data_IF_542948089516
#
_entry.id   IF_542948089516
#
_cell.length_a   1.000
_cell.length_b   1.000
_cell.length_c   1.000
_cell.angle_alpha   90.00
_cell.angle_beta   90.00
_cell.angle_gamma   90.00
#
_symmetry.space_group_name_H-M   'P 1'
#
loop_
_entity.id
_entity.type
_entity.pdbx_description
1 polymer ?
#
# COMPACT_ATOMS: atom_id res chain seq x y z
N UNK A 1 23.24 40.62 -23.87
CA UNK A 1 23.12 39.62 -25.03
C UNK A 1 23.21 37.49 -24.89
N UNK A 2 22.11 37.30 -24.16
CA UNK A 2 22.55 36.00 -23.49
C UNK A 2 22.67 35.20 -24.68
N UNK A 3 23.13 34.34 -25.16
CA UNK A 3 23.47 33.01 -25.98
C UNK A 3 21.88 32.43 -26.02
N UNK A 4 21.01 32.08 -26.97
CA UNK A 4 19.65 31.08 -26.92
C UNK A 4 20.37 29.97 -26.95
N UNK A 5 19.67 29.04 -25.63
CA UNK A 5 20.11 27.46 -25.32
C UNK A 5 20.15 26.64 -26.43
N UNK A 6 21.05 26.31 -27.12
CA UNK A 6 21.46 24.69 -27.09
C UNK A 6 20.78 24.01 -26.51
N UNK A 7 19.70 23.12 -26.57
CA UNK A 7 19.76 21.97 -25.62
C UNK A 7 21.13 21.41 -25.29
N UNK A 8 21.07 21.36 -23.74
CA UNK A 8 22.57 20.44 -23.24
C UNK A 8 22.56 19.09 -23.77
N UNK A 9 21.96 18.01 -24.23
CA UNK A 9 22.36 17.05 -24.86
C UNK A 9 23.14 16.65 -26.48
N UNK A 10 22.97 17.84 -26.87
CA UNK A 10 23.69 18.45 -28.12
C UNK A 10 24.98 18.52 -27.80
N UNK A 11 25.93 19.09 -26.44
CA UNK A 11 27.04 19.95 -26.09
C UNK A 11 27.74 18.51 -25.31
N UNK A 12 27.14 18.32 -23.91
CA UNK A 12 27.67 17.16 -22.95
C UNK A 12 26.80 16.06 -23.14
N UNK A 13 27.44 14.79 -23.21
CA UNK A 13 26.93 13.81 -22.78
C UNK A 13 27.69 13.41 -21.13
N UNK A 14 26.30 12.62 -20.35
CA UNK A 14 26.47 12.65 -19.13
C UNK A 14 27.64 11.20 -18.90
N UNK A 15 28.07 10.74 -19.72
CA UNK A 15 29.29 9.38 -20.00
C UNK A 15 30.58 10.81 -20.35
N UNK A 16 30.66 11.61 -20.63
CA UNK A 16 31.85 12.61 -20.95
C UNK A 16 31.98 13.28 -19.04
N UNK A 17 30.68 13.78 -18.60
CA UNK A 17 31.37 14.46 -17.52
C UNK A 17 31.54 12.82 -16.19
N UNK A 18 30.98 11.59 -16.79
CA UNK A 18 31.55 10.62 -15.59
C UNK A 18 33.11 10.86 -15.97
N UNK A 19 33.24 10.36 -16.84
CA UNK A 19 34.62 10.66 -17.40
C UNK A 19 35.42 11.97 -17.00
N UNK A 20 34.91 13.14 -16.99
CA UNK A 20 35.79 14.01 -16.61
C UNK A 20 35.96 13.90 -14.55
N UNK A 21 35.01 13.45 -14.03
CA UNK A 21 35.08 13.28 -12.24
C UNK A 21 35.94 12.61 -12.19
N UNK A 22 35.87 10.98 -12.87
CA UNK A 22 36.64 9.98 -12.83
C UNK A 22 38.24 10.05 -13.11
N UNK A 23 38.38 11.01 -14.36
CA UNK A 23 39.81 11.53 -14.72
C UNK A 23 40.51 12.31 -13.47
N UNK A 24 39.55 13.11 -13.13
CA UNK A 24 39.75 14.23 -12.04
C UNK A 24 40.33 13.51 -10.78
N UNK A 25 39.99 12.43 -10.29
CA UNK A 25 40.24 11.76 -9.07
C UNK A 25 41.53 10.47 -9.16
N UNK A 26 41.20 10.10 -10.29
CA UNK A 26 42.70 9.00 -10.75
C UNK A 26 43.87 9.79 -11.37
N UNK A 27 43.69 11.03 -12.01
CA UNK A 27 44.96 11.58 -12.33
C UNK A 27 45.98 10.75 -13.72
N UNK A 28 45.06 9.52 -14.03
CA UNK A 28 45.87 8.69 -14.33
C UNK A 28 44.65 8.31 -15.84
N UNK A 29 45.03 8.47 -16.95
CA UNK A 29 44.04 7.72 -17.70
C UNK A 29 43.90 6.40 -17.92
N UNK A 30 45.10 5.74 -18.00
CA UNK A 30 45.14 4.58 -18.29
C UNK A 30 43.88 3.72 -16.84
N UNK A 31 44.23 4.44 -15.63
CA UNK A 31 43.60 3.84 -14.55
C UNK A 31 41.88 4.53 -14.70
N UNK A 32 41.53 5.76 -15.29
CA UNK A 32 40.33 6.06 -15.85
C UNK A 32 39.88 5.18 -16.45
N UNK A 33 39.91 4.69 -17.33
CA UNK A 33 40.10 3.56 -18.34
C UNK A 33 39.53 2.26 -18.00
N UNK A 34 40.29 1.93 -16.76
CA UNK A 34 40.09 0.60 -16.22
C UNK A 34 38.53 0.77 -15.44
N UNK A 35 38.55 1.83 -14.57
CA UNK A 35 36.95 2.16 -14.06
C UNK A 35 35.77 1.98 -14.70
N UNK A 36 35.87 2.92 -16.32
CA UNK A 36 35.05 3.08 -16.89
C UNK A 36 34.97 2.16 -17.97
N UNK A 37 35.62 0.68 -17.69
CA UNK A 37 35.58 -0.40 -19.02
C UNK A 37 35.98 -0.19 -20.24
N UNK A 38 36.74 1.51 -20.31
CA UNK A 38 37.09 2.04 -21.49
C UNK A 38 38.72 1.58 -22.04
N UNK A 39 39.16 2.03 -23.28
CA UNK A 39 40.50 1.99 -23.27
C UNK A 39 40.88 3.05 -23.40
N UNK A 40 42.07 3.45 -22.91
CA UNK A 40 43.17 4.81 -23.11
C UNK A 40 42.54 5.41 -24.03
N UNK A 41 42.51 5.22 -25.66
CA UNK A 41 42.30 5.83 -26.71
C UNK A 41 40.66 6.90 -26.81
N UNK A 42 39.71 5.79 -26.00
CA UNK A 42 38.58 6.15 -25.67
C UNK A 42 38.59 6.98 -25.02
N UNK A 43 39.33 7.39 -23.57
CA UNK A 43 39.38 8.08 -22.69
C UNK A 43 39.91 9.54 -23.10
N UNK A 44 41.28 9.23 -24.11
CA UNK A 44 41.89 10.26 -24.67
C UNK A 44 40.39 11.27 -25.95
N UNK A 45 39.96 10.40 -26.69
CA UNK A 45 38.76 10.51 -27.43
C UNK A 45 37.60 11.55 -26.23
N UNK A 46 36.88 10.88 -25.73
CA UNK A 46 36.17 11.59 -24.93
C UNK A 46 36.70 12.92 -24.01
N UNK A 47 37.66 12.77 -23.40
CA UNK A 47 37.95 14.41 -23.16
C UNK A 47 38.58 15.27 -23.85
N UNK A 48 38.93 14.43 -25.79
CA UNK A 48 39.06 15.85 -26.71
C UNK A 48 38.10 16.55 -27.14
N UNK A 49 36.47 15.75 -27.12
CA UNK A 49 35.11 16.05 -27.35
C UNK A 49 34.92 17.65 -25.73
N UNK A 50 35.79 16.97 -24.86
CA UNK A 50 35.60 17.76 -23.63
C UNK A 50 35.94 19.51 -23.60
N UNK A 51 37.09 19.07 -24.08
CA UNK A 51 38.12 19.91 -24.54
C UNK A 51 37.33 21.31 -25.58
N UNK A 52 36.74 20.52 -26.38
CA UNK A 52 36.31 21.71 -27.51
C UNK A 52 35.01 22.34 -26.49
N UNK A 53 34.17 21.39 -25.48
CA UNK A 53 32.75 22.29 -25.31
C UNK A 53 33.61 23.29 -24.36
N UNK A 54 34.28 23.12 -23.34
CA UNK A 54 35.19 23.77 -22.34
C UNK A 54 36.21 24.90 -22.73
N UNK A 55 36.48 24.71 -24.28
CA UNK A 55 37.80 25.56 -24.75
C UNK A 55 39.25 25.59 -24.34
N UNK A 56 38.80 24.61 -23.09
CA UNK A 56 39.95 24.42 -22.16
C UNK A 56 40.81 23.01 -22.44
N UNK A 57 41.96 23.03 -21.87
CA UNK A 57 43.10 21.33 -22.13
C UNK A 57 42.18 20.25 -20.99
N UNK A 58 41.56 21.15 -20.08
CA UNK A 58 41.27 20.76 -18.79
C UNK A 58 42.22 19.59 -18.30
N UNK A 59 42.95 18.42 -18.77
CA UNK A 59 44.21 18.21 -17.89
C UNK A 59 45.31 18.14 -19.50
N UNK A 60 46.36 18.44 -18.58
CA UNK A 60 47.76 18.56 -19.12
C UNK A 60 48.79 17.10 -18.63
N UNK A 61 49.12 16.68 -19.56
CA UNK A 61 50.19 15.75 -19.20
C UNK A 61 51.62 16.04 -18.46
N UNK A 62 51.78 15.22 -17.81
CA UNK A 62 52.95 14.75 -16.73
C UNK A 62 53.78 14.05 -17.41
N UNK A 63 54.90 13.52 -16.52
CA UNK A 63 56.04 12.84 -16.79
C UNK A 63 55.10 11.60 -15.91
N UNK A 64 54.29 11.41 -15.26
CA UNK A 64 53.97 10.63 -14.37
C UNK A 64 51.98 10.86 -14.34
N UNK A 65 51.21 10.61 -15.16
CA UNK A 65 49.56 10.80 -15.35
C UNK A 65 49.32 12.26 -15.89
N UNK A 66 48.13 12.88 -15.56
CA UNK A 66 47.74 14.52 -16.32
C UNK A 66 47.55 14.91 -14.84
N UNK A 67 47.51 16.10 -14.87
CA UNK A 67 47.17 17.48 -13.93
C UNK A 67 46.51 18.28 -14.40
N UNK A 68 44.89 18.40 -13.75
CA UNK A 68 44.31 19.25 -14.29
C UNK A 68 44.53 20.99 -14.10
N UNK A 69 43.82 21.32 -15.54
CA UNK A 69 43.56 23.19 -15.57
C UNK A 69 43.13 23.78 -14.33
N UNK A 70 43.49 25.21 -14.17
CA UNK A 70 42.44 25.77 -13.39
C UNK A 70 40.43 25.82 -13.72
N UNK A 71 40.65 25.42 -14.84
CA UNK A 71 39.13 25.56 -15.29
C UNK A 71 38.78 24.13 -14.94
N UNK A 72 39.72 23.13 -15.32
CA UNK A 72 38.94 21.73 -14.26
C UNK A 72 38.83 21.90 -12.93
N UNK A 73 39.90 22.36 -12.52
CA UNK A 73 39.57 22.71 -11.15
C UNK A 73 38.01 23.11 -10.43
N UNK A 74 37.72 24.36 -11.37
CA UNK A 74 36.55 25.29 -11.20
C UNK A 74 35.22 23.82 -11.23
N UNK A 75 35.61 23.43 -12.42
CA UNK A 75 34.56 22.22 -12.49
C UNK A 75 34.15 20.83 -12.05
N UNK A 76 34.86 20.69 -11.34
CA UNK A 76 35.19 19.56 -10.46
C UNK A 76 33.95 18.99 -9.38
N UNK A 77 33.82 20.23 -8.57
CA UNK A 77 32.66 20.61 -7.55
C UNK A 77 31.03 20.08 -8.49
N UNK A 78 30.53 21.03 -9.18
CA UNK A 78 29.51 20.63 -10.23
C UNK A 78 29.84 19.87 -10.24
N UNK A 79 30.80 19.28 -11.60
CA UNK A 79 29.99 17.81 -12.17
C UNK A 79 30.32 17.11 -11.06
N UNK A 80 30.90 16.41 -9.93
CA UNK A 80 31.08 15.76 -8.82
C UNK A 80 29.50 15.83 -8.60
N UNK A 81 28.81 17.21 -8.00
CA UNK A 81 27.74 17.15 -7.64
C UNK A 81 26.28 16.51 -8.50
N UNK A 82 27.28 17.17 -9.71
CA UNK A 82 25.81 16.41 -10.77
C UNK A 82 25.95 14.61 -10.63
N UNK A 83 26.72 14.35 -10.71
CA UNK A 83 27.15 12.78 -10.62
C UNK A 83 26.60 12.19 -10.16
N UNK A 84 26.47 12.92 -8.63
CA UNK A 84 26.22 12.14 -7.14
C UNK A 84 24.56 12.28 -7.36
N UNK A 85 23.94 13.30 -8.12
CA UNK A 85 22.83 13.22 -8.18
C UNK A 85 22.01 12.15 -9.09
N UNK A 86 22.80 11.81 -10.69
CA UNK A 86 22.42 11.13 -11.08
C UNK A 86 22.52 9.61 -10.89
N UNK A 87 24.01 9.50 -9.55
CA UNK A 87 23.77 8.55 -9.33
C UNK A 87 22.96 7.96 -8.24
N UNK A 88 22.39 8.53 -7.39
CA UNK A 88 21.26 8.55 -6.30
C UNK A 88 20.34 8.12 -7.35
N UNK A 89 19.47 8.57 -8.40
CA UNK A 89 18.77 7.88 -9.30
C UNK A 89 18.61 6.54 -9.79
N UNK A 90 19.76 5.78 -9.61
CA UNK A 90 20.23 4.90 -10.07
C UNK A 90 20.22 3.81 -9.00
N UNK A 91 20.68 4.45 -7.52
CA UNK A 91 20.85 3.58 -6.48
C UNK A 91 19.25 3.06 -6.21
N UNK A 92 19.25 1.37 -5.83
CA UNK A 92 18.07 1.15 -5.56
C UNK A 92 17.68 2.45 -3.73
N UNK A 93 16.26 3.02 -3.95
CA UNK A 93 15.95 3.09 -2.50
C UNK A 93 15.75 2.47 -1.53
N UNK A 94 16.33 2.08 -0.84
CA UNK A 94 15.62 0.99 0.36
C UNK A 94 15.42 1.58 0.79
N UNK A 95 13.71 1.00 1.34
CA UNK A 95 13.08 1.77 2.25
C UNK A 95 13.44 1.17 3.53
N UNK A 96 13.41 2.33 4.66
CA UNK A 96 13.96 1.82 5.87
C UNK A 96 12.96 1.69 7.09
N UNK A 97 11.94 1.63 7.52
CA UNK A 97 11.25 1.70 7.75
C UNK A 97 10.86 2.64 9.29
N UNK A 98 12.41 2.54 10.25
CA UNK A 98 12.81 2.55 11.01
C UNK A 98 12.88 4.47 11.08
N UNK A 99 13.58 4.75 10.33
CA UNK A 99 14.07 5.86 9.82
C UNK A 99 12.46 6.35 9.02
N UNK A 100 11.69 6.05 7.94
CA UNK A 100 10.62 6.45 7.00
C UNK A 100 9.56 7.43 7.22
N UNK A 101 9.77 8.46 7.27
CA UNK A 101 8.22 9.62 7.57
C UNK A 101 7.34 9.68 6.68
N UNK A 102 6.19 8.63 6.46
CA UNK A 102 5.28 8.48 5.62
C UNK A 102 4.19 8.51 6.50
N UNK A 103 3.06 8.97 5.25
CA UNK A 103 1.37 8.95 6.03
C UNK A 103 0.98 7.78 4.95
N UNK A 104 0.26 6.59 5.43
CA UNK A 104 0.33 5.49 4.47
C UNK A 104 -1.74 5.97 5.22
N UNK A 105 -2.64 6.25 3.91
CA UNK A 105 -3.94 6.16 3.86
C UNK A 105 -4.54 5.02 3.41
N UNK A 106 -4.96 4.38 4.57
CA UNK A 106 -6.03 3.08 4.19
C UNK A 106 -7.17 3.01 4.57
N UNK A 107 -8.24 2.51 3.25
CA UNK A 107 -9.15 2.72 2.66
C UNK A 107 -9.90 1.04 3.98
N UNK A 108 -10.62 1.38 5.07
CA UNK A 108 -11.74 0.43 5.64
C UNK A 108 -12.67 0.84 6.78
N UNK A 109 -13.60 0.14 6.80
CA UNK A 109 -14.38 0.27 7.29
C UNK A 109 -14.23 0.33 9.07
N UNK A 110 -15.54 0.86 9.61
CA UNK A 110 -15.04 1.03 11.35
C UNK A 110 -14.67 -0.47 12.12
N UNK A 111 -15.07 -1.47 11.60
CA UNK A 111 -14.87 -2.95 11.73
C UNK A 111 -13.86 -3.78 11.71
N UNK A 112 -13.25 -2.93 10.65
CA UNK A 112 -11.93 -3.04 9.89
C UNK A 112 -10.91 -1.99 10.74
N UNK A 113 -11.14 -1.04 10.94
CA UNK A 113 -10.28 0.10 12.22
C UNK A 113 -10.53 -0.94 13.48
N UNK A 114 -11.31 -1.19 14.19
CA UNK A 114 -11.47 -2.27 15.24
C UNK A 114 -10.47 -3.56 15.57
N UNK A 115 -10.90 -4.22 14.28
CA UNK A 115 -9.97 -4.76 14.12
C UNK A 115 -8.56 -5.03 13.78
N UNK A 116 -8.43 -4.54 12.83
CA UNK A 116 -6.81 -3.95 12.12
C UNK A 116 -6.19 -3.18 13.26
N UNK A 117 -5.74 -1.99 13.29
CA UNK A 117 -5.70 -0.76 13.97
C UNK A 117 -5.25 -1.38 15.25
N UNK A 118 -5.17 -1.80 16.59
CA UNK A 118 -4.37 -1.98 17.60
C UNK A 118 -3.62 -2.90 17.40
N UNK A 119 -3.14 -4.15 16.64
CA UNK A 119 -2.51 -5.03 16.67
C UNK A 119 -1.39 -4.73 15.61
N UNK A 120 -2.02 -3.71 14.46
CA UNK A 120 -1.06 -2.50 13.81
C UNK A 120 -0.15 -1.69 14.09
N UNK A 121 -0.99 -0.79 15.16
CA UNK A 121 -0.15 0.54 15.46
C UNK A 121 1.10 0.30 16.51
N UNK A 122 0.24 -1.35 17.52
CA UNK A 122 1.69 -1.56 18.52
C UNK A 122 3.07 -2.26 17.43
N UNK A 123 2.49 -2.51 16.49
CA UNK A 123 3.87 -3.65 15.30
C UNK A 123 4.50 -2.04 14.73
N UNK A 124 3.92 -0.89 14.31
CA UNK A 124 4.36 0.08 13.71
C UNK A 124 5.37 0.80 15.00
N UNK A 125 4.62 1.17 16.14
CA UNK A 125 5.37 1.75 17.13
C UNK A 125 6.54 0.38 17.12
N UNK A 126 7.17 -0.15 17.70
CA UNK A 126 7.71 -0.93 17.33
C UNK A 126 8.77 -1.06 16.38
N UNK A 127 8.27 -0.89 14.95
CA UNK A 127 9.58 -0.67 14.17
C UNK A 127 9.63 0.38 13.07
N UNK A 128 8.50 0.97 13.37
CA UNK A 128 8.27 1.92 12.47
C UNK A 128 7.83 3.33 12.74
N UNK A 129 8.49 4.13 14.07
CA UNK A 129 7.85 5.18 15.22
C UNK A 129 7.38 6.48 14.24
N UNK A 130 8.16 6.51 13.14
CA UNK A 130 7.43 7.73 12.60
C UNK A 130 6.51 7.68 11.14
N UNK A 131 6.18 6.50 11.15
CA UNK A 131 5.08 6.22 9.78
C UNK A 131 3.87 6.45 10.77
N UNK A 132 3.14 7.29 9.71
CA UNK A 132 1.39 7.45 10.08
C UNK A 132 0.48 6.63 9.60
N UNK A 133 -0.64 6.57 9.85
CA UNK A 133 -1.09 5.36 9.45
C UNK A 133 -2.77 6.69 9.40
N UNK A 134 -3.44 6.81 8.33
CA UNK A 134 -4.70 7.40 8.46
C UNK A 134 -5.90 6.44 8.00
N UNK A 135 -7.08 6.88 8.36
CA UNK A 135 -8.23 5.71 8.04
C UNK A 135 -8.99 6.36 7.77
N UNK A 136 -9.54 5.53 6.09
CA UNK A 136 -10.85 6.25 5.53
C UNK A 136 -11.89 5.35 4.59
N UNK A 137 -13.43 5.42 4.50
CA UNK A 137 -14.42 5.20 4.48
C UNK A 137 -14.52 5.48 3.32
N UNK A 138 -14.31 5.58 2.14
CA UNK A 138 -14.98 6.67 0.72
C UNK A 138 -15.87 5.14 -0.13
N UNK A 139 -16.85 5.50 -0.86
CA UNK A 139 -17.57 5.16 -1.95
C UNK A 139 -16.97 4.35 -2.49
N UNK A 140 -17.49 3.84 -3.21
CA UNK A 140 -16.51 2.42 -4.33
C UNK A 140 -15.76 3.39 -5.07
N UNK A 141 -16.42 4.31 -5.70
CA UNK A 141 -16.07 4.99 -7.10
C UNK A 141 -14.87 5.55 -6.85
N UNK A 142 -14.85 6.62 -5.37
CA UNK A 142 -13.95 7.38 -4.89
C UNK A 142 -12.73 6.30 -4.11
N UNK A 143 -13.03 5.59 -3.73
CA UNK A 143 -12.07 4.09 -3.53
C UNK A 143 -10.85 3.94 -4.97
N UNK A 144 -11.77 3.57 -6.14
CA UNK A 144 -10.93 3.00 -7.04
C UNK A 144 -10.02 4.40 -7.36
N UNK A 145 -10.50 5.54 -7.47
CA UNK A 145 -9.94 6.57 -7.89
C UNK A 145 -8.56 7.15 -7.34
N UNK A 146 -9.04 6.98 -5.86
CA UNK A 146 -8.17 7.26 -5.01
C UNK A 146 -6.83 6.13 -4.63
N UNK A 147 -7.09 4.59 -5.12
CA UNK A 147 -6.16 3.90 -5.29
C UNK A 147 -5.24 3.87 -6.56
N UNK A 148 -6.24 4.61 -7.57
CA UNK A 148 -5.31 4.61 -8.89
C UNK A 148 -4.41 6.00 -8.62
N UNK A 149 -5.15 7.08 -8.39
CA UNK A 149 -3.95 8.19 -7.84
C UNK A 149 -3.01 8.46 -7.04
N UNK A 150 -2.87 7.62 -6.20
CA UNK A 150 -2.71 6.84 -4.56
C UNK A 150 -2.87 8.15 -3.52
N UNK A 151 -3.36 8.53 -4.02
CA UNK A 151 -4.02 9.02 -2.41
C UNK A 151 -5.12 8.71 -1.57
N UNK A 152 -5.09 6.61 -2.05
CA UNK A 152 -4.87 5.43 -1.08
C UNK A 152 -4.20 4.67 -1.24
N UNK A 153 -3.36 4.35 -0.22
CA UNK A 153 -2.41 3.22 -0.67
C UNK A 153 -3.08 1.98 -0.80
N UNK A 154 -3.88 1.98 0.03
CA UNK A 154 -4.16 0.12 0.78
C UNK A 154 -5.79 0.55 1.25
N UNK A 155 -6.83 -0.63 0.05
CA UNK A 155 -7.90 -0.77 1.13
C UNK A 155 -7.87 -2.19 1.56
N UNK A 156 -8.64 -2.07 2.85
CA UNK A 156 -9.09 -3.48 3.20
C UNK A 156 -10.63 -4.10 4.12
N UNK A 157 -11.15 -5.15 3.47
CA UNK A 157 -12.33 -5.37 3.64
C UNK A 157 -12.60 -6.51 2.56
N UNK A 158 -13.95 -6.11 2.67
CA UNK A 158 -14.78 -7.70 1.19
C UNK A 158 -15.13 -6.28 0.13
N UNK A 159 -14.99 -5.92 -0.86
CA UNK A 159 -14.50 -5.37 -1.70
C UNK A 159 -14.84 -5.89 -3.24
N UNK A 160 -15.46 -7.51 -3.89
CA UNK A 160 -15.02 -7.63 -4.74
C UNK A 160 -15.66 -6.70 -6.13
N UNK A 161 -14.79 -6.99 -7.28
CA UNK A 161 -14.98 -6.30 -8.05
C UNK A 161 -14.48 -5.31 -8.53
N UNK A 162 -13.21 -4.85 -8.19
CA UNK A 162 -12.47 -3.82 -8.20
C UNK A 162 -11.26 -4.02 -9.64
N UNK A 163 -11.66 -4.13 -10.70
CA UNK A 163 -11.15 -4.15 -12.04
C UNK A 163 -10.19 -4.47 -12.14
N UNK A 164 -9.18 -4.80 -12.87
CA UNK A 164 -7.97 -5.64 -13.43
C UNK A 164 -7.15 -4.87 -13.14
N UNK A 165 -6.56 -3.53 -13.09
CA UNK A 165 -5.80 -2.93 -12.60
C UNK A 165 -5.49 -2.32 -10.99
N UNK A 166 -6.57 -3.19 -10.14
CA UNK A 166 -6.66 -3.37 -8.40
C UNK A 166 -6.04 -5.11 -8.51
N UNK A 167 -4.74 -4.90 -7.77
CA UNK A 167 -3.90 -6.15 -6.98
C UNK A 167 -5.28 -6.18 -5.80
N UNK A 168 -5.15 -7.63 -5.31
CA UNK A 168 -5.67 -8.35 -4.39
C UNK A 168 -4.75 -9.34 -3.53
N UNK A 169 -5.37 -9.56 -2.20
CA UNK A 169 -4.83 -10.59 -1.73
C UNK A 169 -5.34 -10.59 -0.34
N UNK A 170 -5.82 -11.94 -0.05
CA UNK A 170 -6.26 -12.66 0.62
C UNK A 170 -5.74 -12.39 2.47
N UNK A 171 -6.27 -12.57 2.71
CA UNK A 171 -6.22 -12.12 4.38
C UNK A 171 -6.77 -13.77 5.09
N UNK A 172 -8.13 -13.54 5.38
CA UNK A 172 -8.44 -14.76 5.63
C UNK A 172 -10.39 -14.66 4.93
N UNK A 173 -10.80 -15.71 5.68
CA UNK A 173 -12.30 -16.23 5.14
C UNK A 173 -12.85 -15.95 6.47
N UNK A 174 -14.04 -15.20 6.02
CA UNK A 174 -15.14 -15.06 7.02
C UNK A 174 -16.70 -15.26 6.78
N UNK A 175 -17.36 -15.27 7.43
CA UNK A 175 -19.04 -16.01 7.81
C UNK A 175 -19.86 -15.11 8.61
N UNK A 176 -20.84 -15.10 7.88
CA UNK A 176 -22.57 -14.63 8.43
C UNK A 176 -22.39 -15.70 9.92
N UNK A 177 -23.34 -15.07 11.26
CA UNK A 177 -23.88 -15.13 11.75
C UNK A 177 -25.21 -14.37 12.62
N UNK A 178 -25.80 -14.84 13.29
CA UNK A 178 -26.91 -13.85 13.83
C UNK A 178 -26.78 -13.38 15.64
N UNK A 179 -26.66 -12.40 15.82
CA UNK A 179 -26.25 -11.29 16.77
C UNK A 179 -27.85 -11.18 17.34
N UNK A 180 -28.12 -11.55 18.42
CA UNK A 180 -29.47 -10.94 19.30
C UNK A 180 -28.76 -10.59 20.45
N UNK A 181 -30.16 -10.20 21.66
CA UNK A 181 -29.50 -9.63 23.05
C UNK A 181 -29.74 -11.02 23.47
N UNK A 182 -29.47 -11.30 24.98
CA UNK A 182 -29.39 -12.08 25.77
C UNK A 182 -31.24 -11.99 26.22
N UNK A 183 -31.40 -13.22 26.35
CA UNK A 183 -32.94 -13.68 26.54
C UNK A 183 -33.97 -12.76 25.35
N UNK A 184 -33.35 -12.94 24.20
CA UNK A 184 -34.46 -12.48 23.03
C UNK A 184 -35.31 -13.95 22.85
N UNK A 185 -36.60 -13.96 22.66
CA UNK A 185 -37.38 -14.95 22.51
C UNK A 185 -37.22 -16.25 21.58
N UNK A 186 -36.14 -15.50 20.22
CA UNK A 186 -35.48 -16.76 19.25
C UNK A 186 -34.07 -17.43 19.95
N UNK A 187 -33.52 -16.88 21.06
CA UNK A 187 -31.79 -17.19 21.33
C UNK A 187 -31.70 -18.80 21.18
N UNK A 188 -32.78 -19.45 21.85
CA UNK A 188 -32.46 -21.28 22.29
C UNK A 188 -33.40 -21.53 20.35
N UNK A 189 -33.80 -21.02 19.69
CA UNK A 189 -34.56 -21.58 18.38
C UNK A 189 -33.30 -21.96 17.44
N UNK A 190 -33.74 -22.79 15.98
CA UNK A 190 -33.36 -23.02 15.34
C UNK A 190 -33.37 -22.11 14.33
N UNK A 191 -32.57 -21.74 13.42
CA UNK A 191 -32.59 -20.48 12.93
C UNK A 191 -33.12 -20.38 11.02
N UNK A 192 -34.17 -21.71 11.16
CA UNK A 192 -34.38 -21.74 9.86
C UNK A 192 -34.58 -20.71 8.92
N UNK A 193 -35.02 -20.89 7.81
CA UNK A 193 -35.39 -19.56 6.78
C UNK A 193 -37.20 -19.31 7.56
N UNK A 194 -37.99 -20.17 7.56
CA UNK A 194 -39.06 -19.88 8.52
C UNK A 194 -39.05 -18.69 9.64
N UNK A 195 -38.03 -19.53 10.37
CA UNK A 195 -37.71 -18.70 11.97
C UNK A 195 -37.50 -16.70 11.54
N UNK A 196 -36.49 -17.43 10.55
CA UNK A 196 -35.54 -15.97 10.16
C UNK A 196 -36.43 -14.98 9.69
N UNK A 197 -37.81 -15.09 8.68
CA UNK A 197 -38.96 -14.51 8.37
C UNK A 197 -39.39 -13.76 9.09
N UNK A 198 -39.49 -14.53 10.41
CA UNK A 198 -40.57 -13.80 11.65
C UNK A 198 -39.92 -12.46 12.26
N UNK A 199 -38.71 -12.56 12.33
CA UNK A 199 -37.22 -11.80 12.83
C UNK A 199 -37.15 -10.47 12.17
N UNK A 200 -37.43 -9.16 13.09
CA UNK A 200 -37.04 -7.85 12.50
C UNK A 200 -35.39 -7.73 12.72
N UNK A 201 -35.20 -7.32 11.51
CA UNK A 201 -33.56 -7.26 11.29
C UNK A 201 -32.91 -5.34 11.12
N UNK A 202 -31.82 -5.37 11.87
CA UNK A 202 -31.00 -4.41 11.87
C UNK A 202 -29.89 -4.63 10.80
N UNK A 203 -29.58 -4.13 9.61
CA UNK A 203 -28.56 -3.71 8.67
C UNK A 203 -27.73 -3.18 8.46
N UNK A 204 -26.54 -3.54 8.52
CA UNK A 204 -25.24 -2.72 8.96
C UNK A 204 -25.25 -2.49 6.99
N UNK A 205 -25.26 -1.19 6.58
CA UNK A 205 -24.34 -0.73 5.37
C UNK A 205 -23.15 0.23 5.30
N UNK A 206 -22.21 0.10 5.57
CA UNK A 206 -21.30 0.77 5.64
C UNK A 206 -20.94 1.44 4.34
N UNK A 207 -20.45 2.24 3.95
CA UNK A 207 -19.95 2.98 2.43
C UNK A 207 -18.62 1.93 1.78
N UNK A 208 -18.57 2.09 0.86
CA UNK A 208 -17.43 1.45 -0.07
C UNK A 208 -17.39 -0.26 0.47
N UNK A 209 -18.34 -0.88 0.63
CA UNK A 209 -18.13 -2.55 0.89
C UNK A 209 -19.67 -3.13 0.22
N UNK A 210 -19.42 -4.40 -0.08
CA UNK A 210 -20.40 -5.46 -0.65
C UNK A 210 -21.40 -5.97 0.32
N UNK A 211 -21.43 -6.25 1.75
CA UNK A 211 -21.88 -6.45 2.86
C UNK A 211 -23.15 -6.66 3.11
N UNK A 212 -23.77 -5.70 2.68
CA UNK A 212 -25.16 -5.62 2.58
C UNK A 212 -25.80 -5.95 1.43
N UNK A 213 -25.20 -5.93 -0.21
CA UNK A 213 -25.86 -6.68 -1.10
C UNK A 213 -25.96 -8.24 -0.65
N UNK A 214 -24.74 -8.65 -0.37
CA UNK A 214 -24.81 -10.32 0.58
C UNK A 214 -25.88 -10.31 1.51
N UNK A 215 -26.13 -9.88 2.31
CA UNK A 215 -26.65 -10.01 3.06
C UNK A 215 -28.47 -9.72 2.77
N UNK A 216 -28.63 -8.42 1.93
CA UNK A 216 -30.19 -8.55 1.74
C UNK A 216 -30.29 -9.58 0.23
N UNK A 217 -29.39 -9.80 -0.51
CA UNK A 217 -29.81 -10.91 -1.21
C UNK A 217 -30.10 -12.07 -0.41
N UNK A 218 -29.87 -12.34 0.60
CA UNK A 218 -30.16 -13.94 0.97
C UNK A 218 -31.43 -13.26 1.98
N UNK A 219 -31.45 -11.99 2.48
CA UNK A 219 -32.79 -11.64 3.51
C UNK A 219 -34.20 -11.43 2.62
N UNK A 220 -33.50 -11.11 1.41
CA UNK A 220 -34.80 -10.81 0.57
C UNK A 220 -35.29 -11.81 -0.25
N UNK A 221 -34.32 -12.91 -0.20
CA UNK A 221 -34.96 -14.34 -1.18
C UNK A 221 -36.20 -14.28 -0.61
N UNK A 222 -36.75 -15.41 -1.74
CA UNK A 222 -38.08 -15.88 -1.82
C UNK A 222 -38.26 -16.99 -0.63
N UNK A 223 -37.87 -17.69 -0.16
CA UNK A 223 -37.15 -18.51 0.69
C UNK A 223 -37.25 -17.81 2.28
N UNK A 224 -36.41 -16.31 2.37
CA UNK A 224 -36.98 -15.77 3.39
C UNK A 224 -37.60 -15.01 3.83
N UNK A 225 -37.36 -13.81 3.26
CA UNK A 225 -38.21 -12.65 3.34
C UNK A 225 -38.08 -11.91 4.26
N UNK A 226 -37.43 -11.41 5.01
CA UNK A 226 -37.24 -10.95 6.24
C UNK A 226 -37.37 -9.86 6.23
N UNK A 227 -38.07 -9.01 7.01
CA UNK A 227 -38.43 -7.53 7.38
C UNK A 227 -37.03 -7.19 7.90
N UNK A 228 -36.54 -6.33 7.24
CA UNK A 228 -35.79 -5.08 7.45
C UNK A 228 -35.84 -3.75 8.18
N UNK A 229 -36.13 -3.68 9.74
CA UNK A 229 -36.77 -2.65 10.53
C UNK A 229 -35.81 -1.53 10.67
N UNK A 230 -34.17 -1.25 10.18
CA UNK A 230 -33.37 -0.42 10.64
C UNK A 230 -32.04 -0.65 9.90
N UNK A 231 -31.86 0.35 9.07
CA UNK A 231 -30.71 0.48 7.93
C UNK A 231 -29.39 1.49 9.05
N UNK A 232 -28.24 0.79 9.10
CA UNK A 232 -27.26 1.88 9.96
C UNK A 232 -25.73 1.65 9.16
N UNK A 233 -25.26 3.00 9.25
CA UNK A 233 -23.86 3.19 7.90
C UNK A 233 -23.12 2.55 9.22
N UNK A 234 -23.07 1.75 10.28
CA UNK A 234 -21.93 1.45 11.17
C UNK A 234 -22.01 0.34 11.73
N UNK A 235 -20.81 -0.53 11.50
CA UNK A 235 -20.97 -1.92 12.49
C UNK A 235 -21.15 -1.74 13.87
N UNK A 236 -20.20 -0.74 14.50
CA UNK A 236 -20.03 -0.59 15.84
C UNK A 236 -21.42 -0.50 16.60
N UNK A 237 -22.48 0.19 15.58
CA UNK A 237 -23.88 0.73 16.21
C UNK A 237 -24.20 -0.46 16.46
N UNK A 238 -24.55 -1.54 15.78
CA UNK A 238 -25.25 -2.71 15.28
C UNK A 238 -25.43 -3.54 16.72
N UNK A 239 -24.20 -3.96 17.59
CA UNK A 239 -24.14 -4.32 19.07
C UNK A 239 -25.27 -3.73 20.23
N UNK A 240 -25.19 -2.60 20.53
CA UNK A 240 -25.92 -1.25 21.29
C UNK A 240 -27.26 -1.70 20.95
N UNK A 241 -27.77 -1.66 19.52
CA UNK A 241 -29.07 -1.27 19.31
C UNK A 241 -29.84 -2.85 19.40
N UNK A 242 -28.74 -3.76 19.41
CA UNK A 242 -29.13 -5.04 19.31
C UNK A 242 -29.29 -5.94 20.74
N UNK A 243 -28.59 -4.91 22.04
CA UNK A 243 -28.68 -5.24 23.28
C UNK A 243 -29.76 -4.66 23.93
N UNK A 244 -29.99 -3.62 23.35
CA UNK A 244 -31.34 -2.78 23.64
C UNK A 244 -32.90 -3.14 23.41
N UNK A 245 -32.87 -4.12 22.05
CA UNK A 245 -34.13 -5.07 21.29
C UNK A 245 -34.32 -5.94 21.32
N UNK A 246 -35.73 -6.35 20.62
CA UNK A 246 -35.96 -7.60 19.75
C UNK A 246 -35.31 -7.63 18.27
N UNK A 247 -34.61 -6.56 17.74
CA UNK A 247 -33.98 -6.49 16.90
C UNK A 247 -32.88 -7.69 16.49
N UNK A 248 -32.51 -8.39 15.68
CA UNK A 248 -31.46 -9.08 14.86
C UNK A 248 -30.59 -8.87 14.09
N UNK A 249 -29.19 -9.15 14.50
CA UNK A 249 -28.23 -8.44 13.24
C UNK A 249 -27.76 -10.01 12.72
N UNK A 250 -27.79 -9.74 11.13
CA UNK A 250 -26.60 -10.96 10.43
C UNK A 250 -25.24 -10.20 10.22
N UNK A 251 -24.42 -10.58 10.92
CA UNK A 251 -22.93 -10.09 10.93
C UNK A 251 -21.89 -10.98 10.78
N UNK A 252 -20.61 -9.96 10.26
CA UNK A 252 -19.32 -11.11 10.50
C UNK A 252 -18.97 -11.57 11.47
N UNK A 253 -18.55 -12.64 11.54
CA UNK A 253 -18.34 -13.63 12.93
C UNK A 253 -17.18 -13.02 14.05
N UNK A 254 -16.37 -12.03 13.56
CA UNK A 254 -15.41 -11.46 14.42
C UNK A 254 -15.77 -10.26 14.71
N UNK A 255 -17.17 -9.92 14.07
CA UNK A 255 -17.92 -8.64 14.78
C UNK A 255 -18.12 -9.21 16.18
N UNK A 256 -19.56 -10.31 15.51
CA UNK A 256 -20.05 -10.93 17.01
C UNK A 256 -19.08 -11.10 18.30
N UNK A 257 -18.30 -11.88 17.83
CA UNK A 257 -17.05 -12.16 18.68
C UNK A 257 -16.31 -10.96 19.70
N UNK A 258 -16.14 -9.93 19.00
CA UNK A 258 -15.64 -8.59 19.61
C UNK A 258 -16.90 -8.04 20.36
N UNK A 259 -18.48 -7.98 19.83
CA UNK A 259 -19.49 -7.42 20.59
C UNK A 259 -19.59 -8.22 21.40
N UNK A 260 -19.95 -9.62 21.53
CA UNK A 260 -20.42 -10.52 22.82
C UNK A 260 -19.43 -10.35 23.59
N UNK A 261 -17.93 -10.39 23.85
CA UNK A 261 -17.71 -9.72 25.10
C UNK A 261 -17.67 -8.70 26.05
N UNK A 262 -18.44 -7.51 25.92
CA UNK A 262 -18.71 -6.55 25.77
C UNK A 262 -20.06 -5.89 26.44
N UNK A 263 -20.96 -6.48 25.45
CA UNK A 263 -22.32 -6.24 25.63
C UNK A 263 -23.42 -7.58 25.80
N UNK A 264 -24.27 -7.82 26.33
CA UNK A 264 -25.70 -8.69 26.61
C UNK A 264 -26.27 -9.10 25.30
N UNK A 265 -25.11 -9.98 24.33
CA UNK A 265 -26.04 -10.17 23.09
C UNK A 265 -25.33 -11.97 23.08
N UNK A 266 -26.18 -12.42 22.63
CA UNK A 266 -25.66 -13.88 22.12
C UNK A 266 -25.28 -13.87 20.50
N UNK A 267 -24.71 -15.04 20.46
CA UNK A 267 -24.87 -15.40 19.19
C UNK A 267 -24.84 -16.69 18.33
N UNK A 268 -25.66 -16.65 17.13
CA UNK A 268 -26.29 -18.16 16.81
C UNK A 268 -25.80 -18.22 15.50
N UNK A 269 -25.83 -19.48 14.98
CA UNK A 269 -25.89 -19.92 13.87
C UNK A 269 -26.64 -20.37 12.90
N UNK A 270 -26.93 -19.75 11.76
CA UNK A 270 -28.29 -19.80 11.21
C UNK A 270 -27.75 -21.08 10.48
N UNK A 271 -29.51 -21.85 10.06
CA UNK A 271 -29.21 -23.26 9.40
C UNK A 271 -29.62 -22.58 7.66
N UNK A 272 -29.95 -21.32 8.06
CA UNK A 272 -29.93 -20.49 5.97
C UNK A 272 -28.54 -20.58 6.00
N UNK A 273 -28.15 -20.94 4.45
CA UNK A 273 -26.55 -20.61 4.28
C UNK A 273 -26.41 -19.54 3.99
N UNK A 274 -25.89 -18.76 4.15
CA UNK A 274 -24.77 -17.61 4.00
C UNK A 274 -23.68 -17.89 3.24
N UNK A 275 -23.15 -16.98 1.83
CA UNK A 275 -22.11 -17.44 1.63
C UNK A 275 -20.66 -16.65 2.37
N UNK A 276 -19.74 -17.51 2.70
CA UNK A 276 -18.75 -16.96 3.03
C UNK A 276 -18.26 -16.09 2.45
N UNK A 277 -17.33 -14.99 3.17
CA UNK A 277 -16.30 -14.10 2.14
C UNK A 277 -14.98 -13.98 2.36
N UNK A 278 -14.24 -13.75 1.74
CA UNK A 278 -12.79 -13.48 1.64
C UNK A 278 -12.67 -11.56 1.99
N UNK A 279 -12.28 -11.52 3.56
CA UNK A 279 -11.58 -9.74 3.60
C UNK A 279 -9.98 -10.22 3.51
N UNK A 280 -9.85 -9.34 2.32
CA UNK A 280 -8.69 -9.07 1.59
C UNK A 280 -8.15 -7.66 1.61
N UNK A 281 -7.04 -7.75 1.17
CA UNK A 281 -6.21 -6.12 0.65
C UNK A 281 -6.29 -5.59 -0.56
N UNK A 282 -6.45 -4.28 -0.66
CA UNK A 282 -6.17 -4.17 -2.23
C UNK A 282 -5.50 -2.93 -2.70
N UNK A 283 -4.78 -2.88 -3.57
CA UNK A 283 -4.18 -1.77 -3.97
C UNK A 283 -3.72 -1.72 -5.45
N UNK A 284 -3.70 -0.84 -5.84
CA UNK A 284 -3.31 -0.42 -7.21
C UNK A 284 -2.14 -1.15 -8.16
N UNK A 285 -2.27 -1.59 -9.47
CA UNK A 285 -1.42 -2.14 -9.80
C UNK A 285 0.13 -1.22 -10.25
N UNK A 286 0.14 0.35 -10.75
CA UNK A 286 0.96 0.95 -10.37
C UNK A 286 1.94 0.31 -9.49
N UNK A 287 1.60 0.74 -7.94
CA UNK A 287 1.88 0.83 -6.55
C UNK A 287 2.65 -1.08 -6.15
N UNK A 288 2.32 -1.99 -6.99
CA UNK A 288 2.96 -3.08 -6.82
C UNK A 288 3.91 -3.24 -6.34
N UNK A 289 5.41 -2.62 -6.84
CA UNK A 289 6.89 -2.46 -6.09
C UNK A 289 7.11 -1.54 -5.69
N UNK A 290 5.90 -0.46 -5.34
CA UNK A 290 6.78 0.52 -4.50
C UNK A 290 6.88 -0.14 -2.92
N UNK A 291 8.45 0.21 -2.54
CA UNK A 291 9.21 -0.54 -1.39
C UNK A 291 8.56 -0.60 -0.46
N UNK A 292 7.67 0.93 0.19
CA UNK A 292 7.08 1.39 1.35
C UNK A 292 5.89 0.41 1.00
N UNK A 293 4.78 0.15 0.37
CA UNK A 293 3.87 -0.35 -0.12
C UNK A 293 3.75 -1.88 0.00
N UNK A 294 5.00 -2.42 -0.39
CA UNK A 294 5.30 -3.56 -0.17
C UNK A 294 5.67 -4.28 1.34
N UNK A 295 5.91 -3.06 1.94
CA UNK A 295 6.56 -3.31 3.66
C UNK A 295 5.18 -3.31 4.24
N UNK A 296 4.05 -2.48 4.16
CA UNK A 296 3.43 -2.20 4.51
C UNK A 296 2.13 -3.29 4.31
N UNK A 297 2.03 -4.09 3.02
CA UNK A 297 1.26 -5.18 2.68
C UNK A 297 1.53 -6.72 3.22
N UNK A 298 3.10 -6.27 3.49
CA UNK A 298 3.51 -7.75 4.18
C UNK A 298 3.47 -7.44 5.75
N UNK A 299 3.43 -6.80 6.34
CA UNK A 299 3.26 -6.59 7.63
C UNK A 299 2.00 -6.62 8.13
N UNK A 300 1.06 -6.39 7.46
CA UNK A 300 -0.63 -6.45 7.48
C UNK A 300 -0.51 -8.12 7.59
N UNK A 301 -0.37 -8.88 6.24
CA UNK A 301 -0.28 -9.83 5.71
C UNK A 301 0.92 -11.36 7.14
N UNK A 302 1.67 -10.31 7.99
CA UNK A 302 2.40 -11.76 8.79
C UNK A 302 1.38 -10.97 10.64
N UNK A 303 1.04 -9.95 10.22
CA UNK A 303 0.08 -10.10 11.36
C UNK A 303 -1.48 -10.50 11.37
N UNK A 304 -2.13 -10.78 10.00
CA UNK A 304 -3.59 -10.87 9.80
C UNK A 304 -3.82 -11.99 8.82
N UNK A 305 -2.62 -12.39 8.01
CA UNK A 305 -2.45 -13.30 6.98
C UNK A 305 -3.29 -15.31 7.49
N UNK A 306 -3.76 -15.71 6.90
CA UNK A 306 -4.05 -17.13 7.32
C UNK A 306 -2.59 -18.03 7.57
N UNK A 307 -2.05 -18.39 8.55
CA UNK A 307 -0.71 -19.07 8.75
C UNK A 307 -0.77 -20.62 8.21
N UNK A 308 -2.32 -21.23 7.84
CA UNK A 308 -2.40 -21.89 7.03
C UNK A 308 -2.14 -22.37 5.57
N UNK A 309 -1.97 -20.94 4.66
CA UNK A 309 -2.00 -20.79 3.26
C UNK A 309 -0.40 -21.10 3.23
N UNK A 310 0.56 -20.71 4.26
CA UNK A 310 1.88 -20.53 3.77
C UNK A 310 2.55 -21.61 4.06
N UNK A 311 1.78 -22.76 4.55
CA UNK A 311 2.42 -24.11 5.34
C UNK A 311 1.98 -25.25 3.39
N UNK A 312 2.04 -24.76 2.58
CA UNK A 312 1.53 -25.54 1.25
C UNK A 312 2.47 -24.88 -0.18
N UNK A 313 2.95 -24.02 0.31
CA UNK A 313 4.41 -23.30 -0.74
C UNK A 313 5.43 -23.41 -0.02
N UNK A 314 6.73 -24.81 0.42
CA UNK A 314 7.61 -25.27 0.54
C UNK A 314 7.84 -26.74 -0.07
#
# INVERSE_FOLDING_TARGET
>A
MHPQGRPLSRQVDLNLLELFDITFKTRNLTATGARLGLSQPAVSYGLSKLRKVYGDALFVRMQRGVQPTTVAMQLAGPIASAMQIVRGTIEKVEFVPSEARRTFRVAMTDIGERYFLPRLAQRLGAVAPHIKVETLSPGLVELTAGLASGDIDLAIGFIPGMGKLVCEKKLFSEHFVYMMRVGHPAARDILTAARVRTLRHVVASPPGTRHLYVVEKVLASPQVRAEIALHVRSFLCVGPIIADTDLVALVPSNLAALVANNLDVCVCKPKVRFPAFDVCMYWHRRFHQDLASVWLRNTISDLFGDKTANRRAV
#
